data_IF_466824447079
#
_entry.id   IF_466824447079
#
_cell.length_a   1.000
_cell.length_b   1.000
_cell.length_c   1.000
_cell.angle_alpha   90.00
_cell.angle_beta   90.00
_cell.angle_gamma   90.00
#
_symmetry.space_group_name_H-M   'P 1'
#
loop_
_entity.id
_entity.type
_entity.pdbx_description
1 polymer ?
#
# COMPACT_ATOMS: atom_id res chain seq x y z
N UNK A 1 62.40 -38.49 -11.37
CA UNK A 1 62.63 -37.87 -11.76
C UNK A 1 63.74 -37.52 -12.90
N UNK A 2 63.21 -37.44 -13.72
CA UNK A 2 62.64 -35.89 -14.27
C UNK A 2 61.74 -36.00 -15.41
N UNK A 3 60.90 -35.22 -15.67
CA UNK A 3 59.96 -35.42 -16.92
C UNK A 3 60.51 -34.15 -17.60
N UNK A 4 60.35 -34.70 -18.99
CA UNK A 4 61.13 -33.70 -20.42
C UNK A 4 59.82 -33.65 -21.42
N UNK A 5 59.04 -32.44 -21.17
CA UNK A 5 58.29 -32.11 -21.63
C UNK A 5 58.55 -31.59 -23.20
N UNK A 6 58.20 -33.14 -24.24
CA UNK A 6 58.49 -32.41 -25.45
C UNK A 6 56.83 -31.91 -26.44
N UNK A 7 56.95 -30.97 -26.06
CA UNK A 7 55.49 -30.38 -27.04
C UNK A 7 55.87 -30.61 -28.10
N UNK A 8 54.93 -31.72 -28.90
CA UNK A 8 55.13 -31.58 -30.19
C UNK A 8 54.43 -30.32 -30.59
N UNK A 9 55.00 -29.34 -31.42
CA UNK A 9 54.94 -28.12 -32.02
C UNK A 9 53.67 -28.79 -32.94
N UNK A 10 53.12 -28.32 -33.06
CA UNK A 10 51.66 -28.77 -33.98
C UNK A 10 51.88 -27.86 -35.67
N UNK A 11 52.57 -28.83 -35.62
CA UNK A 11 52.75 -27.69 -37.57
C UNK A 11 51.34 -27.89 -37.62
N UNK A 12 51.10 -26.36 -38.36
CA UNK A 12 49.44 -26.43 -38.90
C UNK A 12 49.59 -27.16 -40.31
N UNK A 13 48.87 -28.30 -39.94
CA UNK A 13 47.98 -29.12 -41.22
C UNK A 13 47.51 -28.13 -42.00
N UNK A 14 48.37 -27.85 -43.58
CA UNK A 14 48.03 -27.28 -44.52
C UNK A 14 46.53 -27.94 -45.00
N UNK A 15 45.54 -26.89 -44.62
CA UNK A 15 44.44 -27.16 -44.88
C UNK A 15 44.12 -28.24 -45.87
N UNK A 16 43.14 -29.28 -45.82
CA UNK A 16 42.56 -29.70 -47.00
C UNK A 16 41.71 -28.96 -47.95
N UNK A 17 41.91 -28.78 -48.87
CA UNK A 17 41.34 -28.07 -49.67
C UNK A 17 39.73 -28.46 -50.04
N UNK A 18 39.13 -27.25 -48.84
CA UNK A 18 37.83 -27.45 -49.09
C UNK A 18 37.33 -27.45 -50.00
N UNK A 19 36.69 -28.62 -50.69
CA UNK A 19 35.84 -28.92 -51.82
C UNK A 19 35.05 -27.71 -52.20
N UNK A 20 34.75 -26.99 -53.17
CA UNK A 20 34.25 -25.76 -53.72
C UNK A 20 34.97 -24.74 -53.12
N UNK A 21 35.79 -24.22 -52.59
CA UNK A 21 36.83 -23.02 -52.02
C UNK A 21 37.81 -23.11 -53.22
N UNK A 22 37.53 -22.63 -54.13
CA UNK A 22 38.65 -22.03 -55.40
C UNK A 22 39.73 -21.54 -55.35
N UNK A 23 39.50 -20.52 -54.66
CA UNK A 23 41.04 -19.59 -54.68
C UNK A 23 41.82 -19.86 -53.36
N UNK A 24 41.30 -20.77 -52.27
CA UNK A 24 42.34 -21.55 -51.75
C UNK A 24 42.74 -20.48 -50.12
N UNK A 25 41.33 -19.52 -50.24
CA UNK A 25 41.52 -18.64 -48.82
C UNK A 25 40.16 -19.07 -48.04
N UNK A 26 39.73 -20.31 -47.70
CA UNK A 26 39.35 -20.72 -46.57
C UNK A 26 37.47 -20.18 -46.90
N UNK A 27 36.91 -19.22 -47.29
CA UNK A 27 35.80 -18.66 -46.96
C UNK A 27 35.28 -19.14 -48.67
N UNK A 28 33.86 -19.59 -48.47
CA UNK A 28 33.11 -19.50 -49.18
C UNK A 28 31.99 -18.46 -50.17
N UNK A 29 32.42 -17.93 -50.93
CA UNK A 29 32.24 -16.38 -51.18
C UNK A 29 31.90 -16.15 -53.12
N UNK A 30 31.88 -14.69 -53.18
CA UNK A 30 31.51 -14.18 -55.07
C UNK A 30 32.71 -14.64 -55.82
N UNK A 31 34.09 -14.36 -55.18
CA UNK A 31 35.52 -15.09 -56.08
C UNK A 31 35.36 -16.71 -56.46
N UNK A 32 34.26 -17.41 -55.53
CA UNK A 32 34.53 -18.44 -55.84
C UNK A 32 33.72 -19.10 -56.85
N UNK A 33 31.92 -18.11 -56.51
CA UNK A 33 31.35 -18.96 -57.76
C UNK A 33 31.07 -18.38 -59.21
N UNK A 34 31.80 -16.91 -58.77
CA UNK A 34 32.69 -16.34 -60.30
C UNK A 34 33.68 -16.89 -61.04
N UNK A 35 34.49 -17.67 -60.39
CA UNK A 35 35.10 -18.22 -61.33
C UNK A 35 34.76 -19.91 -61.54
N UNK A 36 33.85 -20.98 -61.01
CA UNK A 36 32.91 -21.68 -61.54
C UNK A 36 32.38 -20.98 -62.25
N UNK A 37 31.59 -20.50 -62.84
CA UNK A 37 30.33 -19.61 -63.84
C UNK A 37 31.54 -19.21 -65.08
N UNK A 38 32.42 -18.94 -64.96
CA UNK A 38 33.26 -18.69 -65.65
C UNK A 38 34.12 -19.92 -66.46
N UNK A 39 34.46 -21.25 -65.39
CA UNK A 39 35.00 -21.76 -66.16
C UNK A 39 33.52 -22.69 -66.82
N UNK A 40 32.60 -22.71 -66.11
CA UNK A 40 31.62 -23.28 -66.84
C UNK A 40 30.94 -22.99 -68.26
N UNK A 41 31.35 -21.48 -68.31
CA UNK A 41 31.48 -20.76 -70.06
C UNK A 41 32.41 -20.65 -70.56
N UNK A 42 33.78 -21.19 -70.01
CA UNK A 42 34.98 -21.42 -71.16
C UNK A 42 35.19 -23.12 -71.21
N UNK A 43 33.83 -23.66 -70.76
CA UNK A 43 34.27 -25.50 -70.85
C UNK A 43 35.67 -25.97 -71.16
N UNK A 44 36.07 -25.98 -69.96
CA UNK A 44 37.80 -26.67 -70.21
C UNK A 44 37.26 -27.47 -69.39
N UNK A 45 36.16 -28.08 -68.53
CA UNK A 45 36.12 -29.12 -67.87
C UNK A 45 37.34 -29.21 -66.95
N UNK A 46 37.80 -28.69 -65.99
CA UNK A 46 38.50 -28.72 -65.35
C UNK A 46 38.30 -29.34 -63.87
N UNK A 47 38.70 -30.57 -63.41
CA UNK A 47 38.52 -31.47 -62.60
C UNK A 47 38.46 -30.85 -61.23
N UNK A 48 39.22 -29.62 -61.10
CA UNK A 48 38.91 -28.58 -59.55
C UNK A 48 37.52 -28.16 -59.51
N UNK A 49 36.78 -28.04 -60.90
CA UNK A 49 35.95 -27.61 -60.49
C UNK A 49 34.41 -28.57 -60.40
N UNK A 50 35.21 -29.75 -60.87
CA UNK A 50 33.60 -30.40 -60.67
C UNK A 50 33.48 -31.17 -59.39
N UNK A 51 32.42 -30.42 -59.05
CA UNK A 51 31.93 -30.96 -57.67
C UNK A 51 31.00 -32.32 -57.65
N UNK A 52 30.03 -32.36 -59.01
CA UNK A 52 29.19 -33.80 -58.96
C UNK A 52 30.30 -34.55 -59.04
N UNK A 53 31.21 -34.85 -59.66
CA UNK A 53 32.36 -36.24 -60.11
C UNK A 53 32.17 -36.77 -61.27
N UNK A 54 31.27 -35.86 -62.12
CA UNK A 54 30.68 -36.94 -63.31
C UNK A 54 31.63 -36.59 -64.71
N UNK A 55 32.83 -35.58 -64.59
CA UNK A 55 33.58 -35.49 -65.56
C UNK A 55 33.20 -34.09 -66.76
N UNK A 56 32.21 -33.55 -66.05
CA UNK A 56 31.70 -32.36 -66.60
C UNK A 56 31.69 -30.70 -65.68
N UNK A 57 31.84 -30.09 -66.00
CA UNK A 57 31.56 -28.34 -65.42
C UNK A 57 30.68 -27.92 -66.27
N UNK A 58 29.42 -28.31 -65.42
CA UNK A 58 28.01 -27.51 -65.94
C UNK A 58 27.41 -27.21 -64.79
N UNK A 59 26.13 -26.69 -64.95
CA UNK A 59 25.12 -26.11 -63.98
C UNK A 59 24.62 -26.90 -62.70
N UNK A 60 24.68 -28.55 -63.09
CA UNK A 60 24.95 -29.44 -61.81
C UNK A 60 25.75 -28.87 -61.07
N UNK A 61 27.36 -28.34 -61.39
CA UNK A 61 28.01 -28.41 -60.32
C UNK A 61 28.02 -26.83 -59.98
N UNK A 62 27.74 -25.88 -60.33
CA UNK A 62 27.15 -24.56 -59.77
C UNK A 62 25.66 -24.89 -58.81
N UNK A 63 24.60 -25.91 -58.96
CA UNK A 63 23.85 -26.17 -58.16
C UNK A 63 24.45 -26.67 -57.12
N UNK A 64 25.36 -27.64 -57.25
CA UNK A 64 25.94 -28.36 -55.57
C UNK A 64 26.90 -27.69 -55.18
N UNK A 65 27.65 -26.34 -55.67
CA UNK A 65 28.48 -25.35 -55.07
C UNK A 65 27.35 -24.38 -54.24
N UNK A 66 26.22 -23.92 -54.65
CA UNK A 66 25.24 -23.40 -54.02
C UNK A 66 24.85 -23.92 -52.72
N UNK A 67 24.61 -25.05 -52.46
CA UNK A 67 24.72 -26.39 -51.54
C UNK A 67 25.16 -26.26 -50.56
N UNK A 68 26.53 -26.48 -50.96
CA UNK A 68 27.77 -26.85 -50.05
C UNK A 68 28.29 -25.71 -49.53
N UNK A 69 28.36 -24.70 -50.14
CA UNK A 69 28.88 -23.40 -50.14
C UNK A 69 27.71 -22.29 -49.15
N UNK A 70 26.11 -23.02 -49.04
CA UNK A 70 25.17 -22.33 -48.19
C UNK A 70 25.50 -23.11 -47.08
N UNK A 71 25.79 -24.16 -46.98
CA UNK A 71 25.91 -25.12 -45.55
C UNK A 71 27.38 -24.96 -44.75
N UNK A 72 28.35 -24.27 -45.59
CA UNK A 72 29.49 -24.10 -45.07
C UNK A 72 29.40 -22.93 -44.32
N UNK A 73 28.72 -21.73 -44.97
CA UNK A 73 28.13 -20.16 -44.38
C UNK A 73 26.96 -20.49 -43.36
N UNK A 74 26.53 -21.52 -42.85
CA UNK A 74 25.45 -21.76 -41.81
C UNK A 74 24.33 -21.83 -42.01
N UNK A 75 23.68 -21.38 -43.22
CA UNK A 75 22.61 -21.68 -44.41
C UNK A 75 22.03 -22.65 -44.27
N UNK A 76 20.67 -23.04 -44.10
CA UNK A 76 19.72 -24.63 -44.16
C UNK A 76 19.15 -24.84 -45.53
N UNK A 77 19.28 -23.55 -46.48
CA UNK A 77 18.81 -23.85 -47.96
C UNK A 77 20.09 -23.28 -48.70
N UNK A 78 19.98 -24.09 -49.82
CA UNK A 78 21.05 -23.43 -51.09
C UNK A 78 20.95 -22.17 -51.07
N UNK A 79 21.60 -21.37 -51.61
CA UNK A 79 21.98 -20.20 -52.58
C UNK A 79 20.97 -19.96 -53.36
N UNK A 80 19.88 -19.13 -53.81
CA UNK A 80 18.89 -19.11 -54.55
C UNK A 80 19.83 -18.43 -55.64
N UNK A 81 18.79 -18.81 -57.00
CA UNK A 81 19.50 -18.17 -58.35
C UNK A 81 18.10 -17.10 -58.22
N UNK A 82 19.64 -15.73 -58.32
CA UNK A 82 18.79 -14.54 -58.21
C UNK A 82 19.20 -13.94 -56.99
N UNK A 83 20.41 -14.48 -55.92
CA UNK A 83 20.77 -13.71 -55.14
C UNK A 83 22.59 -13.23 -55.58
N UNK A 84 22.66 -12.53 -55.89
CA UNK A 84 23.91 -12.21 -56.85
C UNK A 84 25.02 -11.53 -55.82
N UNK A 85 24.87 -11.18 -54.25
CA UNK A 85 26.07 -10.85 -53.76
C UNK A 85 26.09 -12.12 -52.61
N UNK A 86 25.23 -12.61 -53.01
CA UNK A 86 24.94 -13.92 -51.41
C UNK A 86 24.64 -13.87 -49.58
N UNK A 87 24.02 -12.86 -49.85
CA UNK A 87 23.61 -12.60 -48.36
C UNK A 87 22.72 -13.50 -47.46
N UNK A 88 21.99 -14.13 -48.97
CA UNK A 88 21.09 -14.87 -48.70
C UNK A 88 19.84 -14.77 -48.76
N UNK A 89 19.24 -13.63 -49.46
CA UNK A 89 17.95 -13.50 -49.54
C UNK A 89 17.91 -12.51 -50.69
N UNK A 90 17.07 -12.98 -51.86
CA UNK A 90 16.76 -12.83 -53.19
C UNK A 90 16.09 -11.07 -53.11
N UNK A 91 16.51 -10.21 -53.33
CA UNK A 91 15.88 -8.98 -53.22
C UNK A 91 16.17 -7.47 -54.24
N UNK A 92 16.14 -6.87 -53.66
CA UNK A 92 16.76 -5.29 -54.70
C UNK A 92 17.58 -5.25 -54.86
N UNK A 93 18.50 -5.58 -53.95
CA UNK A 93 19.88 -5.29 -54.14
C UNK A 93 20.51 -6.20 -55.15
N UNK A 94 20.00 -7.21 -55.61
CA UNK A 94 20.59 -8.61 -56.40
C UNK A 94 19.93 -8.22 -58.20
N UNK A 95 18.37 -7.23 -58.02
CA UNK A 95 17.77 -7.08 -58.90
C UNK A 95 18.81 -5.70 -59.49
N UNK A 96 19.59 -5.00 -58.74
CA UNK A 96 20.25 -3.65 -58.99
C UNK A 96 21.53 -4.27 -59.50
N UNK A 97 22.44 -5.14 -59.65
CA UNK A 97 23.20 -6.10 -60.23
C UNK A 97 22.71 -6.61 -61.28
N UNK A 98 21.59 -7.21 -61.61
CA UNK A 98 21.19 -7.59 -63.08
C UNK A 98 21.25 -6.11 -63.94
N UNK A 99 20.21 -5.57 -63.59
CA UNK A 99 20.23 -4.30 -63.68
C UNK A 99 21.23 -3.39 -64.67
N UNK A 100 22.40 -3.69 -63.85
CA UNK A 100 23.63 -2.89 -63.98
C UNK A 100 24.16 -3.33 -65.34
N UNK A 101 24.09 -4.88 -65.43
CA UNK A 101 24.90 -5.60 -66.54
C UNK A 101 23.99 -6.30 -67.39
N UNK A 102 22.69 -5.82 -67.16
CA UNK A 102 21.70 -6.16 -68.68
C UNK A 102 22.90 -6.79 -69.87
N UNK A 103 22.20 -7.73 -70.57
CA UNK A 103 22.87 -7.75 -71.80
C UNK A 103 24.81 -7.48 -71.82
N UNK A 104 25.08 -7.75 -71.05
CA UNK A 104 27.08 -7.82 -71.25
C UNK A 104 27.22 -9.72 -71.24
N UNK A 105 28.46 -9.41 -71.54
CA UNK A 105 29.20 -10.74 -71.57
C UNK A 105 30.56 -10.39 -72.07
N UNK A 106 31.42 -11.76 -71.85
CA UNK A 106 31.17 -12.50 -70.34
C UNK A 106 30.28 -11.83 -69.23
N UNK A 107 29.46 -12.88 -68.27
CA UNK A 107 29.28 -11.90 -66.95
C UNK A 107 29.34 -12.88 -66.21
N UNK A 108 29.26 -13.25 -64.94
CA UNK A 108 29.11 -14.11 -63.65
C UNK A 108 28.29 -14.10 -62.84
N UNK A 109 27.93 -14.99 -62.07
CA UNK A 109 26.95 -14.85 -61.17
C UNK A 109 26.66 -13.69 -59.96
N UNK A 110 27.99 -12.77 -60.08
CA UNK A 110 27.47 -11.60 -59.12
C UNK A 110 27.53 -10.64 -60.18
N UNK A 111 27.18 -11.33 -61.44
CA UNK A 111 27.14 -9.32 -62.93
C UNK A 111 25.65 -10.05 -62.86
N UNK A 112 25.18 -11.04 -62.15
CA UNK A 112 23.32 -11.35 -62.59
C UNK A 112 23.20 -12.46 -63.65
N UNK A 113 24.28 -12.93 -63.96
CA UNK A 113 24.18 -14.43 -64.53
C UNK A 113 24.01 -15.67 -63.81
N UNK A 114 22.84 -15.76 -63.57
CA UNK A 114 22.30 -17.33 -62.77
C UNK A 114 22.32 -18.27 -62.88
N UNK A 115 22.35 -18.88 -64.72
CA UNK A 115 22.32 -19.15 -65.16
C UNK A 115 23.46 -20.07 -65.80
N UNK A 116 24.45 -19.42 -65.52
CA UNK A 116 25.92 -19.62 -66.75
C UNK A 116 26.05 -19.79 -67.89
N UNK A 117 24.97 -18.94 -68.46
CA UNK A 117 25.11 -19.02 -70.06
C UNK A 117 26.57 -17.95 -71.06
N UNK A 118 26.91 -16.67 -69.73
CA UNK A 118 27.40 -15.99 -70.22
C UNK A 118 26.98 -14.71 -70.49
N UNK A 119 25.54 -14.96 -70.11
CA UNK A 119 25.13 -13.51 -70.61
C UNK A 119 23.85 -13.01 -69.96
N UNK A 120 24.21 -11.78 -69.09
CA UNK A 120 22.56 -11.40 -68.09
C UNK A 120 21.43 -10.92 -69.25
N UNK A 121 20.54 -11.73 -69.26
CA UNK A 121 18.71 -11.71 -69.92
C UNK A 121 17.84 -12.14 -69.26
N UNK A 122 16.71 -12.58 -69.99
CA UNK A 122 15.27 -12.61 -69.85
C UNK A 122 15.35 -13.49 -68.32
N UNK A 123 16.17 -14.94 -69.14
CA UNK A 123 16.04 -15.87 -68.32
C UNK A 123 16.82 -15.91 -66.73
N UNK A 124 17.83 -15.33 -66.57
CA UNK A 124 18.16 -14.62 -65.22
C UNK A 124 17.12 -13.87 -64.24
N UNK A 125 16.69 -12.83 -64.90
CA UNK A 125 15.60 -12.34 -64.42
C UNK A 125 14.31 -12.74 -63.91
N UNK A 126 13.94 -14.27 -65.06
CA UNK A 126 13.01 -14.92 -64.77
C UNK A 126 13.59 -16.06 -63.46
N UNK A 127 14.78 -16.18 -63.35
CA UNK A 127 15.44 -17.17 -62.17
C UNK A 127 15.16 -16.16 -60.88
N UNK A 128 16.22 -14.99 -61.16
CA UNK A 128 16.02 -13.99 -59.66
C UNK A 128 14.10 -14.12 -59.58
N UNK A 129 13.10 -13.72 -60.33
CA UNK A 129 11.73 -13.39 -59.94
C UNK A 129 11.00 -14.95 -59.65
N UNK A 130 11.52 -15.86 -59.74
CA UNK A 130 10.86 -17.52 -59.29
C UNK A 130 11.62 -17.25 -57.31
N UNK A 131 12.21 -16.22 -57.02
CA UNK A 131 12.93 -16.25 -55.95
C UNK A 131 12.81 -15.59 -55.01
N UNK A 132 12.16 -14.24 -56.09
CA UNK A 132 11.89 -12.81 -55.05
C UNK A 132 11.60 -13.12 -53.85
N UNK A 133 11.46 -12.20 -52.85
CA UNK A 133 11.74 -12.14 -51.59
C UNK A 133 11.42 -13.56 -51.03
N UNK A 134 12.05 -14.31 -51.37
CA UNK A 134 12.69 -15.83 -51.12
C UNK A 134 14.30 -15.57 -50.23
N UNK A 135 14.19 -16.71 -49.22
CA UNK A 135 15.83 -16.56 -48.73
C UNK A 135 16.41 -18.40 -48.69
N UNK A 136 17.56 -18.18 -48.65
CA UNK A 136 18.24 -19.28 -48.93
C UNK A 136 18.75 -19.76 -47.22
N UNK A 137 17.59 -19.44 -46.17
CA UNK A 137 17.92 -19.42 -45.27
C UNK A 137 18.51 -20.28 -44.48
N UNK A 138 19.33 -19.56 -44.05
CA UNK A 138 20.08 -19.70 -42.25
C UNK A 138 18.27 -18.52 -41.61
N UNK A 139 18.37 -18.82 -40.54
CA UNK A 139 17.09 -18.62 -39.73
C UNK A 139 17.78 -17.12 -39.36
N UNK A 140 17.51 -16.21 -40.41
CA UNK A 140 17.26 -14.62 -39.71
C UNK A 140 17.08 -14.27 -38.15
N UNK A 141 17.89 -14.27 -36.93
CA UNK A 141 17.18 -14.40 -36.34
C UNK A 141 16.04 -13.40 -35.95
N UNK A 142 14.64 -14.10 -35.89
CA UNK A 142 13.86 -13.43 -35.50
C UNK A 142 14.33 -13.46 -33.92
N UNK A 143 14.04 -11.83 -33.83
CA UNK A 143 14.22 -11.39 -32.43
C UNK A 143 12.90 -10.58 -32.21
N UNK A 144 12.93 -10.69 -30.48
CA UNK A 144 12.07 -10.38 -29.52
C UNK A 144 12.44 -9.32 -29.06
N UNK A 145 12.06 -7.70 -28.74
CA UNK A 145 11.85 -6.72 -28.15
C UNK A 145 10.43 -6.38 -27.35
N UNK A 146 10.48 -6.11 -25.94
CA UNK A 146 9.86 -5.73 -25.07
C UNK A 146 9.51 -4.50 -24.43
N UNK A 147 8.83 -3.74 -23.96
CA UNK A 147 8.75 -2.21 -23.48
C UNK A 147 7.46 -2.61 -22.07
N UNK A 148 7.78 -2.48 -20.91
CA UNK A 148 9.09 -1.73 -20.50
C UNK A 148 9.67 -3.42 -19.85
N UNK A 149 11.17 -2.84 -19.94
CA UNK A 149 11.89 -4.09 -19.09
C UNK A 149 11.43 -4.43 -17.93
N UNK A 150 10.79 -3.86 -17.40
CA UNK A 150 10.50 -3.96 -15.40
C UNK A 150 8.91 -3.42 -15.62
N UNK A 151 8.28 -4.25 -14.80
CA UNK A 151 7.10 -4.03 -14.29
C UNK A 151 7.15 -3.91 -12.97
N UNK A 152 6.60 -2.93 -12.22
CA UNK A 152 6.44 -2.85 -10.46
C UNK A 152 4.96 -1.94 -10.48
N UNK A 153 4.02 -2.45 -10.27
CA UNK A 153 2.72 -2.07 -10.15
C UNK A 153 2.74 -0.58 -9.15
N UNK A 154 3.69 -0.60 -8.32
CA UNK A 154 4.08 -0.14 -6.61
C UNK A 154 2.90 -0.58 -6.49
N UNK A 155 2.63 0.69 -5.35
CA UNK A 155 1.73 0.83 -4.09
C UNK A 155 -0.17 0.74 -4.33
N UNK A 156 -1.02 -0.44 -4.46
CA UNK A 156 -2.17 -0.35 -4.45
C UNK A 156 -3.19 -0.47 -3.31
N UNK A 157 -3.98 0.29 -3.31
CA UNK A 157 -4.89 -0.45 -2.13
C UNK A 157 -5.58 -1.75 -2.29
N UNK A 158 -5.50 -2.71 -1.46
CA UNK A 158 -6.34 -3.90 -1.13
C UNK A 158 -7.98 -3.61 -1.05
N UNK A 159 -8.46 -4.10 -2.69
CA UNK A 159 -9.93 -3.74 -3.40
C UNK A 159 -10.04 -2.68 -4.14
N UNK A 160 -8.82 -2.38 -4.76
CA UNK A 160 -8.39 -1.46 -6.06
C UNK A 160 -7.80 -2.00 -6.85
N UNK A 161 -7.55 -2.30 -8.16
CA UNK A 161 -6.64 -2.69 -9.26
C UNK A 161 -6.11 -1.84 -9.83
N UNK A 162 -4.98 -1.82 -10.29
CA UNK A 162 -4.27 -1.42 -11.48
C UNK A 162 -4.02 -2.41 -12.61
N UNK A 163 -3.52 -1.26 -14.05
CA UNK A 163 -3.32 -2.50 -15.31
C UNK A 163 -2.28 -1.69 -16.10
N UNK A 164 -1.16 -2.56 -16.30
CA UNK A 164 -0.20 -1.63 -17.10
C UNK A 164 -0.16 -2.96 -18.53
N UNK A 165 0.87 -1.84 -19.26
CA UNK A 165 1.19 -2.86 -20.73
C UNK A 165 2.38 -2.85 -20.75
N UNK A 166 2.39 -4.87 -21.38
CA UNK A 166 3.92 -4.70 -22.22
C UNK A 166 3.69 -5.10 -23.37
N UNK A 167 4.51 -4.64 -24.05
CA UNK A 167 4.64 -4.33 -25.62
C UNK A 167 5.22 -5.03 -25.68
N UNK A 168 5.54 -6.28 -26.50
CA UNK A 168 6.23 -7.15 -27.11
C UNK A 168 6.52 -6.87 -29.06
N UNK A 169 7.65 -6.95 -29.35
CA UNK A 169 8.12 -5.76 -30.37
C UNK A 169 8.21 -7.04 -31.43
N UNK A 170 8.42 -7.73 -32.64
CA UNK A 170 9.34 -8.32 -33.59
C UNK A 170 10.31 -7.35 -33.95
N UNK A 171 11.88 -7.41 -33.43
CA UNK A 171 12.91 -6.47 -33.66
C UNK A 171 13.76 -7.07 -34.32
N UNK A 172 13.60 -8.70 -35.01
CA UNK A 172 14.57 -9.04 -35.93
C UNK A 172 14.34 -8.60 -37.77
N UNK A 173 15.27 -8.37 -38.33
CA UNK A 173 15.13 -7.34 -39.57
C UNK A 173 14.76 -8.54 -40.65
N UNK A 174 14.39 -9.31 -40.03
CA UNK A 174 13.42 -10.57 -41.23
C UNK A 174 12.70 -11.60 -40.69
N UNK A 175 11.81 -12.37 -41.44
CA UNK A 175 11.36 -13.69 -40.46
C UNK A 175 10.13 -13.17 -39.38
N UNK A 176 8.83 -13.99 -39.68
CA UNK A 176 7.86 -13.99 -38.70
C UNK A 176 7.45 -14.02 -37.84
N UNK A 177 7.38 -13.35 -36.34
CA UNK A 177 8.05 -13.77 -35.05
C UNK A 177 6.59 -14.28 -34.84
N UNK A 178 6.26 -15.77 -34.38
CA UNK A 178 5.19 -16.51 -33.75
C UNK A 178 4.89 -16.51 -32.15
N UNK A 179 4.26 -15.09 -31.47
CA UNK A 179 3.89 -15.61 -29.88
C UNK A 179 2.93 -16.77 -29.70
N UNK A 180 2.98 -17.67 -29.32
CA UNK A 180 2.43 -18.82 -29.02
C UNK A 180 1.18 -19.16 -28.34
N UNK A 181 1.64 -18.68 -27.03
CA UNK A 181 1.09 -18.60 -25.83
C UNK A 181 1.97 -17.60 -24.31
N UNK A 182 0.82 -17.01 -23.81
CA UNK A 182 1.02 -16.47 -22.94
C UNK A 182 0.44 -16.64 -21.16
N UNK A 183 1.18 -17.04 -20.36
CA UNK A 183 0.49 -17.83 -19.76
C UNK A 183 1.54 -17.49 -18.02
N UNK A 184 0.80 -17.88 -17.06
CA UNK A 184 1.63 -17.68 -15.27
C UNK A 184 2.14 -18.44 -15.49
N UNK A 185 3.76 -18.68 -14.80
CA UNK A 185 4.32 -19.78 -14.21
C UNK A 185 4.34 -19.63 -12.70
N UNK A 186 4.38 -18.54 -12.09
CA UNK A 186 4.07 -18.12 -10.79
C UNK A 186 3.65 -16.94 -10.60
N UNK A 187 2.18 -16.99 -10.12
CA UNK A 187 1.22 -15.96 -9.35
C UNK A 187 1.11 -16.09 -7.97
N UNK A 188 1.96 -14.75 -7.33
CA UNK A 188 1.48 -14.95 -5.83
C UNK A 188 -0.29 -14.32 -5.51
N UNK A 189 -0.43 -15.88 -4.78
CA UNK A 189 -2.08 -15.59 -4.49
C UNK A 189 -2.68 -15.31 -5.67
N UNK A 190 -2.46 -15.76 -6.47
CA UNK A 190 -3.81 -15.25 -7.87
C UNK A 190 -3.79 -13.53 -7.70
N UNK A 191 -2.69 -12.80 -6.97
CA UNK A 191 -2.93 -11.34 -7.51
C UNK A 191 -2.64 -10.71 -8.62
N UNK A 192 -2.56 -11.54 -9.78
CA UNK A 192 -2.14 -10.97 -10.63
C UNK A 192 -2.81 -11.41 -12.01
N UNK A 193 -3.55 -10.86 -13.33
CA UNK A 193 -3.67 -11.19 -14.30
C UNK A 193 -3.53 -10.87 -15.59
N UNK A 194 -3.69 -11.30 -16.75
CA UNK A 194 -3.10 -11.18 -17.86
C UNK A 194 -3.88 -11.49 -19.18
N UNK A 195 -4.04 -10.88 -20.17
CA UNK A 195 -4.75 -10.89 -21.50
C UNK A 195 -4.23 -10.52 -22.20
N UNK A 196 -3.84 -10.85 -23.69
CA UNK A 196 -2.91 -11.25 -24.94
C UNK A 196 -3.49 -11.62 -25.80
N UNK A 197 -3.51 -11.12 -26.91
CA UNK A 197 -4.36 -11.48 -28.29
C UNK A 197 -3.74 -12.38 -28.62
N UNK A 198 -3.22 -13.67 -28.18
CA UNK A 198 -2.41 -15.14 -28.84
C UNK A 198 -3.22 -16.26 -29.10
N UNK A 199 -3.35 -17.21 -30.30
CA UNK A 199 -1.83 -17.13 -30.22
C UNK A 199 -2.04 -15.76 -31.84
N UNK A 200 -0.40 -15.50 -31.87
CA UNK A 200 0.01 -14.14 -33.25
C UNK A 200 1.15 -14.69 -33.43
N UNK A 201 1.01 -13.82 -35.08
CA UNK A 201 2.06 -13.52 -36.00
C UNK A 201 2.18 -11.90 -35.84
N UNK A 202 3.55 -11.92 -36.32
CA UNK A 202 4.26 -10.30 -36.29
C UNK A 202 5.04 -10.73 -37.18
N UNK A 203 4.74 -9.65 -38.38
CA UNK A 203 5.87 -9.32 -39.66
C UNK A 203 6.82 -8.48 -38.56
N UNK A 204 8.51 -8.19 -39.31
CA UNK A 204 9.37 -7.16 -38.60
C UNK A 204 8.73 -5.93 -38.49
N UNK A 205 8.74 -5.11 -36.82
CA UNK A 205 8.20 -4.27 -37.13
C UNK A 205 7.09 -3.76 -36.02
N UNK A 206 6.30 -5.09 -36.45
CA UNK A 206 5.29 -4.98 -35.34
C UNK A 206 5.05 -5.67 -34.23
N UNK A 207 4.04 -5.08 -33.50
CA UNK A 207 3.88 -5.28 -32.12
C UNK A 207 2.56 -5.53 -31.12
N UNK A 208 2.51 -6.06 -30.09
CA UNK A 208 0.78 -6.74 -29.96
C UNK A 208 1.15 -6.03 -28.40
N UNK A 209 0.31 -5.69 -27.60
CA UNK A 209 -0.03 -5.26 -26.34
C UNK A 209 -0.42 -6.64 -25.75
N UNK A 210 0.33 -6.73 -24.18
CA UNK A 210 0.16 -7.89 -23.40
C UNK A 210 -0.65 -6.93 -21.78
N UNK A 211 -1.41 -6.77 -21.72
CA UNK A 211 -2.73 -6.32 -20.28
C UNK A 211 -2.30 -7.04 -19.43
N UNK A 212 -1.55 -6.27 -18.42
CA UNK A 212 -1.01 -6.86 -17.13
C UNK A 212 -2.16 -5.64 -16.07
N UNK A 213 -2.47 -6.89 -15.17
CA UNK A 213 -3.64 -6.55 -13.94
C UNK A 213 -3.15 -6.64 -12.65
N UNK A 214 -3.18 -6.10 -11.57
CA UNK A 214 -2.79 -6.20 -10.21
C UNK A 214 -4.14 -6.06 -9.53
N UNK A 215 -4.75 -6.76 -8.82
CA UNK A 215 -5.43 -6.61 -7.68
C UNK A 215 -5.29 -7.32 -6.20
N UNK A 216 -4.20 -6.18 -5.45
CA UNK A 216 -3.97 -7.32 -4.18
C UNK A 216 -5.01 -7.62 -3.54
N UNK A 217 -4.72 -9.05 -2.56
CA UNK A 217 -5.98 -9.75 -1.86
C UNK A 217 -5.33 -9.11 -0.62
N UNK A 218 -3.87 -9.25 -0.35
CA UNK A 218 -4.11 -8.38 1.49
C UNK A 218 -3.00 -7.20 1.00
N UNK A 219 -2.58 -7.05 2.40
CA UNK A 219 -1.33 -5.84 3.00
C UNK A 219 -0.12 -6.91 2.94
N UNK A 220 0.56 -7.14 1.39
CA UNK A 220 1.44 -7.78 1.48
C UNK A 220 2.51 -7.55 0.13
N UNK A 221 3.69 -7.95 0.20
CA UNK A 221 3.99 -7.71 -1.15
C UNK A 221 3.83 -8.99 -1.95
N UNK A 222 3.89 -8.98 -3.45
CA UNK A 222 3.19 -9.77 -4.78
C UNK A 222 4.10 -9.82 -5.32
N UNK A 223 4.71 -10.81 -6.48
CA UNK A 223 5.07 -10.42 -7.45
C UNK A 223 5.06 -12.30 -8.42
N UNK A 224 5.00 -12.03 -9.44
CA UNK A 224 4.52 -12.99 -10.47
C UNK A 224 5.49 -13.10 -11.61
N UNK A 225 5.65 -14.64 -12.19
CA UNK A 225 6.73 -15.06 -13.10
C UNK A 225 5.28 -14.99 -14.68
N UNK A 226 5.79 -14.57 -15.75
CA UNK A 226 5.02 -14.82 -17.33
C UNK A 226 5.80 -15.16 -17.94
N UNK A 227 5.27 -16.29 -18.48
CA UNK A 227 6.01 -17.39 -19.37
C UNK A 227 5.94 -16.74 -21.18
N UNK A 228 6.20 -16.03 -21.69
CA UNK A 228 5.84 -15.86 -23.20
C UNK A 228 6.50 -16.70 -23.86
N UNK A 229 6.15 -17.87 -24.99
CA UNK A 229 6.09 -19.03 -25.73
C UNK A 229 6.49 -18.57 -26.74
N UNK A 230 7.54 -18.50 -27.55
CA UNK A 230 7.82 -17.62 -29.18
C UNK A 230 8.79 -18.50 -30.25
N UNK A 231 9.09 -18.16 -31.05
CA UNK A 231 10.06 -18.33 -31.84
C UNK A 231 11.01 -17.76 -32.10
N UNK A 232 11.39 -16.57 -31.18
CA UNK A 232 12.75 -15.89 -31.38
C UNK A 232 14.18 -16.89 -31.09
N UNK A 233 14.81 -16.37 -31.63
CA UNK A 233 16.54 -16.78 -31.79
C UNK A 233 17.09 -16.21 -30.31
N UNK A 234 16.85 -14.73 -30.00
CA UNK A 234 17.01 -14.26 -28.68
C UNK A 234 16.77 -14.19 -27.48
N UNK A 235 15.21 -14.52 -27.16
CA UNK A 235 14.54 -14.88 -26.10
C UNK A 235 13.14 -16.15 -26.45
N UNK A 236 13.46 -17.68 -27.34
CA UNK A 236 12.54 -18.05 -27.11
C UNK A 236 11.67 -18.49 -25.95
N UNK A 237 12.08 -18.38 -25.04
CA UNK A 237 11.89 -18.69 -23.55
C UNK A 237 11.62 -17.71 -22.90
N UNK A 238 10.90 -16.70 -22.94
CA UNK A 238 11.37 -15.29 -22.67
C UNK A 238 10.57 -15.48 -21.24
N UNK A 239 10.99 -14.93 -20.21
CA UNK A 239 10.32 -15.04 -18.68
C UNK A 239 10.57 -13.75 -18.16
N UNK A 240 8.74 -12.91 -17.89
CA UNK A 240 8.87 -11.65 -17.32
C UNK A 240 8.45 -12.03 -16.28
N UNK A 241 9.48 -11.08 -15.07
CA UNK A 241 8.96 -11.03 -13.86
C UNK A 241 8.69 -9.80 -13.47
N UNK A 242 7.18 -9.53 -12.86
CA UNK A 242 6.43 -7.80 -12.28
C UNK A 242 6.12 -8.46 -10.73
N UNK A 243 6.05 -7.11 -9.69
CA UNK A 243 5.59 -7.14 -9.01
C UNK A 243 4.73 -5.73 -8.55
N UNK A 244 4.39 -5.43 -7.35
CA UNK A 244 3.15 -4.85 -6.75
C UNK A 244 2.87 -5.04 -5.14
N UNK A 245 2.87 -3.92 -4.35
CA UNK A 245 2.61 -4.05 -2.58
C UNK A 245 0.94 -3.63 -2.81
N UNK A 246 0.39 -4.06 -2.25
CA UNK A 246 -0.97 -4.44 -1.23
C UNK A 246 -0.97 -3.41 -0.47
N UNK A 247 -1.23 -2.24 -0.14
CA UNK A 247 -1.47 -1.40 1.11
C UNK A 247 -2.75 -0.85 1.43
N UNK A 248 -3.25 -0.61 2.46
CA UNK A 248 -4.27 -0.64 2.76
C UNK A 248 -5.33 0.67 2.23
N UNK A 249 -5.98 0.22 1.47
CA UNK A 249 -7.07 1.70 0.94
C UNK A 249 -7.46 2.30 1.74
N UNK A 250 -7.54 3.70 1.72
CA UNK A 250 -7.93 4.43 2.25
C UNK A 250 -9.10 4.11 3.40
N UNK A 251 -8.78 3.87 4.33
CA UNK A 251 -9.80 3.71 5.28
C UNK A 251 -8.98 3.62 7.12
N UNK A 252 -8.09 4.62 6.83
CA UNK A 252 -7.30 4.78 8.17
C UNK A 252 -6.41 4.26 8.53
N UNK A 253 -5.36 4.61 8.82
CA UNK A 253 -4.12 4.32 9.47
C UNK A 253 -4.44 3.77 10.77
N UNK A 254 -4.12 2.38 11.49
CA UNK A 254 -4.32 1.90 12.54
C UNK A 254 -3.59 2.82 13.67
N UNK A 255 -4.33 2.67 14.65
CA UNK A 255 -5.64 2.36 15.03
C UNK A 255 -7.23 2.91 14.65
N UNK A 256 -6.39 4.15 13.85
CA UNK A 256 -7.98 4.48 13.48
C UNK A 256 -9.01 3.73 12.73
N UNK A 257 -10.18 4.12 12.88
CA UNK A 257 -11.52 3.22 12.20
C UNK A 257 -12.19 4.57 11.41
N UNK A 258 -13.00 3.86 10.08
CA UNK A 258 -13.68 5.17 9.65
C UNK A 258 -14.95 5.25 9.80
N UNK A 259 -15.24 6.69 10.10
CA UNK A 259 -16.38 6.50 10.24
C UNK A 259 -17.02 8.06 9.70
N UNK A 260 -17.76 7.08 8.29
CA UNK A 260 -18.23 7.87 7.30
C UNK A 260 -17.92 8.88 6.16
N UNK A 261 -16.59 8.15 6.33
CA UNK A 261 -15.30 9.03 5.22
C UNK A 261 -13.99 9.97 6.08
N UNK A 262 -14.60 9.80 7.32
CA UNK A 262 -13.38 10.38 8.34
C UNK A 262 -12.74 9.56 9.61
N UNK A 263 -11.63 9.22 9.48
CA UNK A 263 -10.77 9.09 10.21
C UNK A 263 -10.52 9.68 11.72
N UNK A 264 -11.15 8.33 12.65
CA UNK A 264 -11.21 8.70 13.80
C UNK A 264 -10.64 7.99 14.65
N UNK A 265 -10.09 8.25 16.02
CA UNK A 265 -9.51 7.11 16.65
C UNK A 265 -10.21 7.22 17.82
N UNK A 266 -11.26 5.65 18.36
CA UNK A 266 -12.11 5.25 18.85
C UNK A 266 -11.52 5.33 19.96
N UNK A 267 -10.25 4.95 20.80
CA UNK A 267 -9.42 5.13 21.68
C UNK A 267 -9.83 6.36 22.77
N UNK A 268 -10.11 7.32 22.31
CA UNK A 268 -9.85 8.52 23.14
C UNK A 268 -10.66 10.01 22.39
N UNK A 269 -11.56 9.65 21.09
CA UNK A 269 -12.32 10.40 20.61
C UNK A 269 -13.59 10.91 21.45
N UNK A 270 -13.81 12.02 21.95
CA UNK A 270 -15.32 12.34 22.51
C UNK A 270 -16.82 12.04 21.98
N UNK A 271 -16.50 12.15 20.57
CA UNK A 271 -17.36 11.79 19.50
C UNK A 271 -17.54 10.50 19.14
N UNK A 272 -16.82 10.26 19.43
CA UNK A 272 -16.63 8.44 18.48
C UNK A 272 -16.29 7.60 19.20
N UNK A 273 -16.39 7.76 21.03
CA UNK A 273 -15.74 6.42 22.02
C UNK A 273 -16.32 4.87 21.76
N UNK A 274 -15.30 4.38 21.35
CA UNK A 274 -15.86 2.91 20.92
C UNK A 274 -16.46 2.48 19.75
N UNK A 275 -17.42 3.53 19.38
CA UNK A 275 -17.90 3.21 18.17
C UNK A 275 -18.35 4.86 17.12
N UNK A 276 -18.49 4.68 16.45
CA UNK A 276 -18.76 5.71 15.48
C UNK A 276 -20.22 6.53 15.67
N UNK A 277 -20.12 7.78 15.91
CA UNK A 277 -20.88 8.85 16.39
C UNK A 277 -21.47 8.44 18.11
N UNK A 278 -20.51 7.56 19.01
CA UNK A 278 -21.29 7.58 20.14
C UNK A 278 -19.96 8.47 20.95
N UNK A 279 -20.91 9.83 21.12
CA UNK A 279 -20.51 10.59 21.70
C UNK A 279 -20.54 10.56 23.18
N UNK A 280 -19.49 10.86 24.22
CA UNK A 280 -19.64 10.39 25.27
C UNK A 280 -20.28 11.42 26.18
N UNK A 281 -21.43 11.37 27.22
CA UNK A 281 -22.36 11.88 27.86
C UNK A 281 -21.50 12.85 29.05
N UNK A 282 -21.42 13.82 29.20
CA UNK A 282 -20.85 14.91 29.71
C UNK A 282 -21.96 15.33 31.08
N UNK A 283 -22.13 15.09 32.33
CA UNK A 283 -23.04 15.28 33.70
C UNK A 283 -23.01 17.03 33.66
N UNK A 284 -23.80 17.49 34.29
CA UNK A 284 -23.42 18.88 35.12
C UNK A 284 -22.22 18.70 36.15
N UNK A 285 -21.31 19.71 35.90
CA UNK A 285 -20.05 19.68 37.41
C UNK A 285 -19.08 17.99 36.59
N UNK A 286 -19.38 18.08 35.69
CA UNK A 286 -18.10 17.19 35.24
C UNK A 286 -16.88 17.43 34.06
N UNK A 287 -16.81 16.63 33.63
CA UNK A 287 -15.56 16.30 32.20
C UNK A 287 -15.70 15.15 31.68
N UNK A 288 -15.84 15.42 30.88
CA UNK A 288 -16.17 13.60 30.25
C UNK A 288 -14.82 12.91 29.57
N UNK A 289 -14.42 11.72 29.65
CA UNK A 289 -13.10 11.17 29.15
C UNK A 289 -13.35 10.29 28.13
N UNK A 290 -12.91 9.72 26.78
CA UNK A 290 -12.39 8.46 26.48
C UNK A 290 -11.71 7.96 26.73
N UNK A 291 -11.54 6.37 27.14
CA UNK A 291 -10.44 5.91 27.41
C UNK A 291 -10.87 4.66 27.05
N UNK A 292 -9.75 3.83 26.17
CA UNK A 292 -9.86 2.73 25.86
C UNK A 292 -10.77 2.17 25.15
N UNK A 293 -11.59 3.52 24.46
CA UNK A 293 -12.79 3.28 23.94
C UNK A 293 -14.50 3.50 24.66
N UNK A 294 -14.15 3.76 26.14
CA UNK A 294 -14.95 3.94 26.97
C UNK A 294 -15.23 4.87 27.63
N UNK A 295 -16.25 5.53 27.67
CA UNK A 295 -17.24 6.50 28.40
C UNK A 295 -17.10 6.56 29.56
N UNK A 296 -16.19 7.76 30.14
CA UNK A 296 -16.41 7.98 31.44
C UNK A 296 -16.45 9.61 31.88
N UNK A 297 -16.71 9.81 33.17
CA UNK A 297 -16.29 11.46 33.38
C UNK A 297 -15.96 11.36 34.87
N UNK A 298 -15.36 12.66 35.24
CA UNK A 298 -15.13 13.00 36.12
C UNK A 298 -15.57 14.49 36.75
N UNK A 299 -15.59 14.15 37.71
CA UNK A 299 -16.76 15.36 38.79
C UNK A 299 -15.81 16.94 38.86
N UNK A 300 -16.17 17.41 38.96
CA UNK A 300 -15.18 18.89 39.21
C UNK A 300 -14.78 18.68 40.74
N UNK A 301 -13.64 19.97 41.01
CA UNK A 301 -13.47 19.93 42.54
C UNK A 301 -15.02 20.24 43.41
N UNK A 302 -14.64 19.78 44.73
CA UNK A 302 -16.34 19.79 45.26
C UNK A 302 -17.43 18.55 44.91
N UNK A 303 -17.26 18.05 43.71
CA UNK A 303 -18.64 17.00 43.42
C UNK A 303 -18.05 15.80 43.45
N UNK A 304 -18.84 14.66 43.97
CA UNK A 304 -18.27 13.19 43.65
C UNK A 304 -19.65 12.59 42.84
N UNK A 305 -19.06 10.73 42.34
CA UNK A 305 -19.88 10.13 41.56
C UNK A 305 -20.95 9.87 42.17
N UNK A 306 -22.14 10.18 41.37
CA UNK A 306 -23.56 9.62 41.70
C UNK A 306 -24.03 8.35 41.03
N UNK A 307 -25.27 7.96 41.01
CA UNK A 307 -26.05 7.13 39.85
C UNK A 307 -26.70 7.91 38.50
N UNK A 308 -26.49 9.50 38.48
CA UNK A 308 -27.16 10.04 38.09
C UNK A 308 -26.28 11.53 37.30
N UNK A 309 -25.16 11.11 37.73
CA UNK A 309 -23.97 12.14 37.62
C UNK A 309 -22.98 12.66 38.41
N UNK A 310 -23.05 14.26 39.15
CA UNK A 310 -22.26 14.11 39.82
C UNK A 310 -22.52 15.41 41.17
N UNK A 311 -22.54 14.70 42.28
CA UNK A 311 -23.22 15.49 43.49
C UNK A 311 -22.30 16.50 44.54
N UNK A 312 -22.57 17.53 44.98
CA UNK A 312 -21.39 18.36 45.65
C UNK A 312 -21.26 17.47 46.91
N UNK A 313 -19.98 16.98 47.56
CA UNK A 313 -18.90 16.57 48.24
C UNK A 313 -19.04 17.85 49.61
N UNK A 314 -19.99 17.23 50.58
CA UNK A 314 -19.64 18.25 51.82
C UNK A 314 -18.89 18.77 52.53
N UNK A 315 -17.70 18.41 52.21
CA UNK A 315 -16.41 17.82 53.00
C UNK A 315 -15.08 18.58 53.06
N UNK A 316 -14.93 20.25 52.52
CA UNK A 316 -14.29 20.78 53.76
C UNK A 316 -15.14 21.96 54.33
N UNK A 317 -15.91 22.83 53.50
CA UNK A 317 -16.51 24.27 54.27
C UNK A 317 -17.80 24.14 55.36
N UNK A 318 -18.71 22.91 55.38
CA UNK A 318 -19.52 23.44 56.31
C UNK A 318 -19.07 22.32 57.21
N UNK A 319 -18.24 21.57 57.28
CA UNK A 319 -17.68 21.08 58.63
C UNK A 319 -16.84 22.32 59.59
N UNK A 320 -15.91 23.32 58.71
CA UNK A 320 -14.70 23.48 59.33
C UNK A 320 -15.94 24.69 59.56
N UNK A 321 -17.50 25.59 59.21
CA UNK A 321 -17.88 26.59 59.13
C UNK A 321 -18.79 25.94 60.37
N UNK A 322 -19.08 24.99 60.99
CA UNK A 322 -19.99 24.43 61.96
C UNK A 322 -18.81 24.35 63.24
N UNK A 323 -17.76 23.59 62.88
CA UNK A 323 -16.66 23.87 63.73
C UNK A 323 -16.11 25.66 64.39
N UNK A 324 -15.57 26.24 63.24
CA UNK A 324 -15.95 27.35 63.60
C UNK A 324 -17.26 28.10 64.61
N UNK A 325 -18.03 27.58 64.07
CA UNK A 325 -19.08 28.48 64.75
C UNK A 325 -19.48 27.87 66.30
N UNK A 326 -19.49 26.67 66.70
CA UNK A 326 -19.17 25.72 68.15
C UNK A 326 -17.99 26.56 68.84
N UNK A 327 -16.96 26.91 68.10
CA UNK A 327 -15.92 27.64 69.06
C UNK A 327 -16.29 29.27 69.02
N UNK A 328 -17.26 29.68 68.25
CA UNK A 328 -17.61 31.09 68.15
C UNK A 328 -18.62 30.87 69.73
N UNK A 329 -19.75 29.82 69.71
CA UNK A 329 -20.61 30.09 69.95
C UNK A 329 -20.15 29.60 71.89
N UNK A 330 -18.98 28.99 72.37
CA UNK A 330 -18.80 28.89 73.49
C UNK A 330 -17.82 29.77 73.61
N UNK A 331 -17.20 30.75 73.07
CA UNK A 331 -16.35 32.13 73.46
C UNK A 331 -17.48 32.77 73.47
N UNK A 332 -18.64 33.54 73.00
CA UNK A 332 -19.88 33.69 73.51
C UNK A 332 -20.59 33.33 74.59
N UNK A 333 -20.37 32.48 75.01
CA UNK A 333 -20.88 31.85 76.11
C UNK A 333 -20.11 32.54 77.45
N UNK A 334 -19.00 31.97 77.31
CA UNK A 334 -17.96 32.27 78.54
C UNK A 334 -18.07 34.02 78.45
N UNK A 335 -17.91 34.90 77.45
CA UNK A 335 -18.54 36.21 77.81
C UNK A 335 -19.65 37.02 77.91
N UNK A 336 -20.47 36.30 78.08
CA UNK A 336 -21.81 36.44 78.34
C UNK A 336 -22.89 37.23 77.16
N UNK A 337 -22.26 37.08 76.23
CA UNK A 337 -22.40 37.60 74.95
C UNK A 337 -23.72 37.05 74.23
N UNK A 338 -23.54 35.63 74.87
CA UNK A 338 -24.69 34.70 74.84
C UNK A 338 -25.32 33.84 75.66
N UNK A 339 -26.54 34.06 76.38
CA UNK A 339 -26.67 33.25 77.32
C UNK A 339 -28.66 32.32 77.44
N UNK A 340 -28.40 31.23 78.31
CA UNK A 340 -29.71 30.60 78.13
C UNK A 340 -31.11 31.17 78.89
N UNK A 341 -32.10 31.05 78.40
CA UNK A 341 -33.10 31.49 79.29
C UNK A 341 -33.99 30.93 79.54
N UNK A 342 -34.29 30.67 80.70
CA UNK A 342 -35.52 29.86 81.50
C UNK A 342 -37.00 29.73 80.86
N UNK A 343 -38.11 28.66 80.87
CA UNK A 343 -39.23 28.97 80.08
C UNK A 343 -40.03 29.77 80.79
N UNK A 344 -39.70 30.65 81.77
CA UNK A 344 -40.68 31.43 82.56
C UNK A 344 -39.93 32.64 82.33
N UNK A 345 -40.11 33.29 81.21
CA UNK A 345 -40.17 35.01 80.96
C UNK A 345 -38.71 35.51 81.08
N UNK A 346 -38.45 36.64 80.14
CA UNK A 346 -37.02 37.80 80.36
C UNK A 346 -36.30 37.90 81.55
N UNK A 347 -37.44 37.56 82.67
CA UNK A 347 -37.02 37.95 84.09
C UNK A 347 -36.20 36.35 85.33
N UNK A 348 -36.16 36.08 84.22
CA UNK A 348 -35.48 34.77 84.94
C UNK A 348 -33.69 34.65 84.86
N UNK A 349 -33.18 34.28 85.88
CA UNK A 349 -31.70 34.29 85.89
C UNK A 349 -31.14 33.05 84.79
N UNK A 350 -30.04 33.82 83.83
CA UNK A 350 -29.65 32.94 83.12
C UNK A 350 -29.27 30.88 83.47
N UNK A 351 -29.62 30.48 82.65
CA UNK A 351 -29.55 29.21 82.63
C UNK A 351 -28.19 28.48 82.51
N UNK A 352 -27.06 27.95 82.38
CA UNK A 352 -26.13 27.68 82.47
C UNK A 352 -26.49 26.47 81.28
N UNK A 353 -27.34 25.22 81.55
CA UNK A 353 -27.91 24.26 81.25
C UNK A 353 -28.69 24.16 79.89
N UNK A 354 -29.50 25.35 79.55
CA UNK A 354 -29.84 25.68 78.45
C UNK A 354 -28.96 25.95 77.18
N UNK A 355 -27.96 26.66 77.22
CA UNK A 355 -26.97 26.85 76.48
C UNK A 355 -25.83 25.49 76.39
N UNK A 356 -25.71 25.01 77.71
CA UNK A 356 -25.54 23.85 77.16
C UNK A 356 -26.25 22.55 76.13
N UNK A 357 -27.51 22.99 76.27
CA UNK A 357 -28.45 21.94 75.30
C UNK A 357 -27.84 22.47 73.74
N UNK A 358 -28.20 23.71 73.65
CA UNK A 358 -27.78 24.88 72.70
C UNK A 358 -26.20 24.30 71.66
N UNK A 359 -25.15 24.23 72.49
CA UNK A 359 -24.18 23.56 71.83
C UNK A 359 -24.00 22.26 71.93
N UNK A 360 -24.46 21.50 72.23
CA UNK A 360 -24.93 19.74 72.33
C UNK A 360 -24.86 19.45 71.08
N UNK A 361 -26.65 20.51 70.14
CA UNK A 361 -27.10 20.37 69.91
C UNK A 361 -26.16 20.48 68.27
N UNK A 362 -25.43 21.68 67.82
CA UNK A 362 -24.38 21.78 67.31
C UNK A 362 -23.32 20.92 67.13
N UNK A 363 -22.77 20.69 68.09
CA UNK A 363 -22.05 18.96 68.47
C UNK A 363 -22.45 17.89 67.54
N UNK A 364 -24.03 17.83 67.76
CA UNK A 364 -24.59 16.57 66.95
C UNK A 364 -24.68 16.67 65.68
N UNK A 365 -24.78 17.58 65.24
CA UNK A 365 -25.08 18.57 64.10
C UNK A 365 -23.32 18.24 62.92
N UNK A 366 -22.82 18.58 63.88
CA UNK A 366 -21.28 17.95 63.96
C UNK A 366 -20.57 16.72 63.69
N UNK A 367 -20.63 16.21 64.85
CA UNK A 367 -19.91 14.78 64.98
C UNK A 367 -21.47 13.45 64.48
N UNK A 368 -22.28 13.60 64.94
CA UNK A 368 -23.19 12.56 64.21
C UNK A 368 -23.95 12.63 62.86
N UNK A 369 -23.78 13.97 62.35
CA UNK A 369 -24.32 14.25 60.66
C UNK A 369 -23.20 14.19 59.95
N UNK A 370 -22.70 15.59 60.07
CA UNK A 370 -21.74 15.72 58.85
C UNK A 370 -20.64 14.43 59.13
N UNK A 371 -19.86 14.61 60.36
CA UNK A 371 -18.91 13.67 59.96
C UNK A 371 -19.02 12.35 59.62
N UNK A 372 -20.07 11.46 59.94
CA UNK A 372 -20.70 10.53 59.65
C UNK A 372 -21.51 10.12 58.24
N UNK A 373 -21.30 11.30 57.47
CA UNK A 373 -22.51 11.72 56.02
C UNK A 373 -23.75 11.36 56.49
N UNK A 374 -23.99 11.74 57.21
CA UNK A 374 -25.45 11.72 57.63
C UNK A 374 -26.20 12.73 57.69
N UNK A 375 -26.69 13.51 56.51
CA UNK A 375 -26.97 14.81 56.12
C UNK A 375 -28.00 15.09 56.58
N UNK A 376 -29.22 14.23 56.72
CA UNK A 376 -30.29 14.54 57.15
C UNK A 376 -30.24 14.43 58.98
N UNK A 377 -29.72 13.91 59.39
CA UNK A 377 -29.37 13.95 60.62
C UNK A 377 -28.82 15.19 61.23
N UNK A 378 -27.66 15.66 60.32
CA UNK A 378 -27.16 16.99 60.30
C UNK A 378 -28.31 18.16 60.43
N UNK A 379 -29.03 18.25 59.24
CA UNK A 379 -29.94 18.71 58.97
C UNK A 379 -30.89 19.42 60.33
N UNK A 380 -31.79 17.86 60.80
CA UNK A 380 -32.79 17.48 61.99
C UNK A 380 -31.92 18.58 63.05
N UNK A 381 -30.75 18.36 63.19
CA UNK A 381 -29.82 19.00 64.75
C UNK A 381 -29.41 20.72 64.21
N UNK A 382 -29.60 21.02 63.00
CA UNK A 382 -29.23 22.46 62.92
C UNK A 382 -30.66 23.67 62.60
N UNK A 383 -31.48 22.51 62.16
CA UNK A 383 -33.32 23.24 62.41
C UNK A 383 -33.70 23.07 64.09
N UNK A 384 -33.10 21.81 64.04
CA UNK A 384 -33.53 22.28 66.26
C UNK A 384 -32.60 23.27 66.86
N UNK A 385 -31.47 23.68 66.15
CA UNK A 385 -30.74 24.74 66.88
C UNK A 385 -30.79 25.76 66.54
N UNK A 386 -32.00 26.63 65.44
CA UNK A 386 -31.80 27.39 64.37
C UNK A 386 -32.75 28.24 65.11
N UNK A 387 -34.02 27.15 65.75
CA UNK A 387 -35.25 26.80 66.39
C UNK A 387 -35.17 27.36 68.10
N UNK A 388 -33.76 27.46 68.47
CA UNK A 388 -33.48 28.02 69.50
C UNK A 388 -32.92 29.21 69.98
N UNK A 389 -32.33 29.88 68.78
CA UNK A 389 -31.01 31.25 68.58
C UNK A 389 -32.65 31.80 68.29
N UNK A 390 -33.44 32.10 68.23
CA UNK A 390 -34.94 33.09 67.82
C UNK A 390 -35.81 32.87 66.66
N UNK A 391 -35.09 32.07 65.30
CA UNK A 391 -35.45 31.64 64.24
C UNK A 391 -35.86 33.30 63.80
N UNK A 392 -35.62 34.62 64.04
CA UNK A 392 -35.85 35.94 63.61
C UNK A 392 -36.81 36.30 63.71
N UNK A 393 -37.50 35.24 64.02
CA UNK A 393 -39.44 35.86 64.80
C UNK A 393 -39.79 36.16 65.78
N UNK A 394 -39.76 37.20 66.88
CA UNK A 394 -40.09 37.51 67.80
C UNK A 394 -41.51 37.09 68.19
N UNK A 395 -42.15 36.16 67.33
CA UNK A 395 -43.72 35.41 67.65
C UNK A 395 -43.63 34.39 68.06
N UNK A 396 -42.69 33.70 67.41
CA UNK A 396 -42.35 32.23 67.56
C UNK A 396 -41.47 32.00 68.84
N UNK A 397 -41.89 32.27 70.00
CA UNK A 397 -40.90 31.65 70.89
C UNK A 397 -41.38 30.35 71.68
N UNK A 398 -40.73 29.45 71.50
CA UNK A 398 -41.11 27.92 71.89
C UNK A 398 -39.91 27.95 73.06
N UNK A 399 -40.17 26.43 74.09
CA UNK A 399 -39.17 27.09 75.24
C UNK A 399 -37.97 26.88 75.93
N UNK A 400 -36.89 27.15 75.11
CA UNK A 400 -35.58 26.72 75.03
C UNK A 400 -35.00 28.06 74.60
N UNK A 401 -34.40 29.23 75.27
CA UNK A 401 -33.89 30.09 74.17
C UNK A 401 -32.33 30.46 74.35
N UNK A 402 -31.05 30.49 73.45
CA UNK A 402 -30.69 31.23 73.73
C UNK A 402 -30.67 32.94 73.41
N UNK A 403 -30.12 33.63 74.13
CA UNK A 403 -30.37 35.09 73.88
C UNK A 403 -29.02 36.07 74.21
N UNK A 404 -29.23 37.06 73.58
CA UNK A 404 -27.85 37.98 73.79
C UNK A 404 -27.42 38.43 72.48
N UNK A 405 -26.61 39.96 72.68
CA UNK A 405 -25.92 40.21 71.70
C UNK A 405 -25.31 39.15 69.96
N UNK A 406 -24.85 38.26 70.77
CA UNK A 406 -24.56 37.59 69.49
C UNK A 406 -25.52 36.67 69.26
N UNK A 407 -26.99 36.69 69.21
CA UNK A 407 -27.62 35.57 68.78
C UNK A 407 -28.33 35.98 67.58
N UNK A 408 -28.51 37.10 66.71
CA UNK A 408 -28.62 36.92 65.71
C UNK A 408 -27.03 36.55 64.73
N UNK A 409 -25.96 37.08 64.64
CA UNK A 409 -24.77 36.42 64.06
C UNK A 409 -25.28 34.71 64.27
N UNK A 410 -25.25 33.80 65.21
CA UNK A 410 -25.40 32.59 65.34
C UNK A 410 -26.36 32.11 64.52
N UNK A 411 -27.67 32.87 64.71
CA UNK A 411 -28.76 32.53 64.34
C UNK A 411 -28.44 32.29 62.32
N UNK A 412 -28.00 33.74 61.51
CA UNK A 412 -27.89 33.64 60.38
C UNK A 412 -26.36 32.70 59.61
N UNK A 413 -25.51 32.24 61.22
CA UNK A 413 -24.58 31.20 60.62
C UNK A 413 -25.37 29.95 60.38
N UNK A 414 -26.04 29.55 61.35
CA UNK A 414 -26.94 28.05 61.27
C UNK A 414 -27.52 28.01 59.81
N UNK A 415 -28.45 29.25 59.33
CA UNK A 415 -29.42 29.29 58.55
C UNK A 415 -28.20 29.04 57.08
N UNK A 416 -26.71 29.89 56.83
CA UNK A 416 -25.82 29.28 56.07
C UNK A 416 -25.55 28.24 55.46
N UNK A 417 -25.11 27.40 56.77
CA UNK A 417 -24.90 26.12 56.85
C UNK A 417 -25.94 25.22 56.41
N UNK A 418 -26.76 25.37 57.02
CA UNK A 418 -28.08 24.85 56.24
C UNK A 418 -28.00 25.05 55.27
N UNK A 419 -28.12 26.05 54.38
CA UNK A 419 -28.31 26.25 52.67
C UNK A 419 -27.46 25.16 51.93
N UNK A 420 -26.01 25.31 52.95
CA UNK A 420 -24.79 24.54 51.82
C UNK A 420 -24.99 23.26 52.07
N UNK A 421 -26.18 22.70 52.82
CA UNK A 421 -26.51 21.12 53.39
C UNK A 421 -27.45 20.65 52.02
N UNK A 422 -26.87 19.98 51.12
CA UNK A 422 -27.92 19.47 49.89
C UNK A 422 -29.08 19.02 50.95
N UNK A 423 -30.28 19.45 49.85
CA UNK A 423 -32.02 18.71 50.71
C UNK A 423 -32.37 19.28 52.27
N UNK A 424 -31.36 20.52 52.57
CA UNK A 424 -31.55 20.92 54.00
C UNK A 424 -33.23 22.29 53.69
N UNK A 425 -33.89 21.48 53.99
CA UNK A 425 -34.71 22.95 53.93
C UNK A 425 -35.13 23.80 55.63
N UNK A 426 -35.22 24.75 55.66
CA UNK A 426 -35.09 25.62 56.47
C UNK A 426 -36.60 25.41 56.92
N UNK A 427 -36.73 24.90 58.27
CA UNK A 427 -37.73 24.68 57.93
C UNK A 427 -38.61 25.98 58.96
N UNK A 428 -39.86 26.27 58.79
CA UNK A 428 -40.63 27.55 59.18
C UNK A 428 -41.23 27.12 60.69
N UNK A 429 -40.48 28.39 61.54
CA UNK A 429 -41.26 27.99 62.68
C UNK A 429 -42.76 27.87 62.87
N UNK A 430 -43.81 28.48 61.96
CA UNK A 430 -45.07 28.39 61.89
C UNK A 430 -45.22 26.87 62.44
N UNK A 431 -44.63 25.80 62.00
CA UNK A 431 -44.75 23.81 61.78
C UNK A 431 -44.95 23.29 63.87
N UNK A 432 -44.98 24.43 64.34
CA UNK A 432 -44.76 23.83 65.64
C UNK A 432 -46.66 23.61 66.18
N UNK A 433 -47.42 23.35 65.53
CA UNK A 433 -48.85 23.44 66.35
C UNK A 433 -49.16 21.71 66.58
N UNK A 434 -47.98 20.84 65.66
CA UNK A 434 -49.21 19.63 65.95
C UNK A 434 -47.62 18.48 66.56
N UNK A 435 -47.25 18.81 68.07
CA UNK A 435 -47.21 17.17 68.94
C UNK A 435 -46.68 17.80 69.96
#
# INVERSE_FOLDING_TARGET
MTSIFAFLLLSAIPGTAKAADFNGDGVFDIVDIDALVMEIIAGTNNPSFDLTGDGLVDVADLAKWRADAAEQNGYTVPYLAGDANLDGDVNAADLNEVGQNWQGSPNTWSGGDFNASGVVDAEDLNLLGQNWQNSASSADPQTIGWEPLVTDFGTIPVGDGAAQVLRLTATGPSGALAISEVYFTFNDRDAFGVSAPVPAVLLPGESIDVDLSFNPPDFSFFFADLRILNNSTNAPDLMYSFSGAGEFGTSCTWPMVNCGGVCVELSDDLDNCGSCGNVCATPEHAEAFCQMGSCGFVCDEYYEPADDGCRPTVFPTVYEELEELIIYVDGAAVTGALVGLGPKSTDDPPSPHRLQVFLRTLERALNEGLATGNYDAACDALNFTQLRSDSGDPAVRPPDFVTGDAAPYVNDRINEIMGAIDGCDIRDASIRQVN
#
